data_IF_664889398426
#
_entry.id   IF_664889398426
#
_cell.length_a   1.000
_cell.length_b   1.000
_cell.length_c   1.000
_cell.angle_alpha   90.00
_cell.angle_beta   90.00
_cell.angle_gamma   90.00
#
_symmetry.space_group_name_H-M   'P 1'
#
loop_
_entity.id
_entity.type
_entity.pdbx_description
1 polymer ?
#
# COMPACT_ATOMS: atom_id res chain seq x y z
N UNK A 1 20.69 0.23 -5.02
CA UNK A 1 20.20 0.71 -3.85
C UNK A 1 19.36 1.95 -3.98
N UNK A 2 18.69 2.12 -2.49
CA UNK A 2 17.78 3.10 -2.51
C UNK A 2 18.25 4.36 -2.07
N UNK A 3 18.43 5.29 -3.22
CA UNK A 3 19.22 6.69 -3.23
C UNK A 3 18.91 7.33 -2.04
N UNK A 4 17.80 7.65 -1.67
CA UNK A 4 16.44 8.30 -0.55
C UNK A 4 16.09 7.95 0.35
N UNK A 5 16.91 6.65 0.76
CA UNK A 5 16.90 5.42 2.26
C UNK A 5 16.64 6.60 3.49
N UNK A 6 15.81 6.32 4.01
CA UNK A 6 15.82 6.96 5.49
C UNK A 6 17.02 6.31 6.54
N UNK A 7 17.85 6.84 6.85
CA UNK A 7 18.97 6.60 7.61
C UNK A 7 18.36 5.75 8.95
N UNK A 8 19.41 4.75 9.27
CA UNK A 8 18.93 3.96 10.19
C UNK A 8 18.41 2.70 10.15
N UNK A 9 17.35 2.52 8.78
CA UNK A 9 16.51 1.53 8.38
C UNK A 9 17.52 0.39 7.90
N UNK A 10 17.63 -0.96 8.46
CA UNK A 10 18.44 -2.09 8.11
C UNK A 10 17.86 -2.92 6.80
N UNK A 11 18.48 -3.92 6.59
CA UNK A 11 17.85 -4.12 5.48
C UNK A 11 16.70 -5.60 5.88
N UNK A 12 16.84 -6.19 6.72
CA UNK A 12 15.50 -6.77 6.90
C UNK A 12 14.88 -5.87 7.42
N UNK A 13 14.20 -4.78 7.84
CA UNK A 13 13.00 -4.11 8.08
C UNK A 13 12.97 -3.68 6.31
N UNK A 14 13.67 -3.63 5.23
CA UNK A 14 13.94 -3.23 4.03
C UNK A 14 12.70 -4.27 3.59
N UNK A 15 13.64 -5.74 3.76
CA UNK A 15 12.93 -6.97 2.86
C UNK A 15 11.24 -7.61 3.50
N UNK A 16 10.90 -6.87 5.13
CA UNK A 16 9.94 -7.42 5.55
C UNK A 16 9.01 -6.37 4.54
N UNK A 17 9.14 -5.20 4.65
CA UNK A 17 8.54 -4.32 4.25
C UNK A 17 7.63 -4.83 2.56
N UNK A 18 8.74 -4.95 1.33
CA UNK A 18 8.96 -5.67 0.65
C UNK A 18 8.03 -6.83 0.22
N UNK A 19 8.12 -8.00 1.08
CA UNK A 19 7.25 -9.07 1.59
C UNK A 19 6.18 -8.91 1.62
N UNK A 20 5.86 -7.87 2.09
CA UNK A 20 4.46 -7.69 2.27
C UNK A 20 4.10 -7.03 1.02
N UNK A 21 5.12 -6.08 0.43
CA UNK A 21 4.08 -5.27 -1.00
C UNK A 21 3.86 -7.30 -1.65
N UNK A 22 4.80 -7.54 -2.41
CA UNK A 22 4.70 -8.85 -2.73
C UNK A 22 3.62 -10.18 -2.44
N UNK A 23 3.37 -10.39 -1.35
CA UNK A 23 1.96 -11.20 -0.76
C UNK A 23 0.96 -10.23 -1.17
N UNK A 24 0.81 -9.15 -0.85
CA UNK A 24 -0.68 -8.09 -1.23
C UNK A 24 -0.67 -8.13 -2.61
N UNK A 25 0.33 -8.51 -3.35
CA UNK A 25 0.10 -7.96 -5.14
C UNK A 25 -0.20 -9.76 -5.45
N UNK A 26 0.42 -10.76 -4.72
CA UNK A 26 -0.21 -12.06 -4.93
C UNK A 26 -2.20 -12.35 -4.70
N UNK A 27 -2.16 -12.00 -3.51
CA UNK A 27 -3.45 -11.90 -3.21
C UNK A 27 -4.48 -10.59 -4.46
N UNK A 28 -4.21 -9.86 -5.19
CA UNK A 28 -4.43 -9.37 -5.93
C UNK A 28 -4.09 -10.54 -7.57
N UNK A 29 -3.61 -11.09 -7.99
CA UNK A 29 -3.27 -12.20 -9.11
C UNK A 29 -4.33 -13.24 -8.60
N UNK A 30 -4.58 -13.24 -7.42
CA UNK A 30 -5.31 -14.29 -6.99
C UNK A 30 -7.06 -13.90 -7.12
N UNK A 31 -7.25 -12.66 -7.48
CA UNK A 31 -8.41 -12.13 -7.53
C UNK A 31 -9.34 -11.97 -6.74
N UNK A 32 -8.38 -12.16 -4.87
CA UNK A 32 -8.98 -12.28 -3.55
C UNK A 32 -9.41 -11.02 -3.20
N UNK A 33 -10.87 -10.66 -2.39
CA UNK A 33 -11.15 -9.25 -1.96
C UNK A 33 -10.11 -8.56 -1.14
N UNK A 34 -10.10 -7.80 -1.06
CA UNK A 34 -8.91 -6.70 -0.51
C UNK A 34 -9.54 -6.00 0.82
N UNK A 35 -10.75 -5.62 0.79
CA UNK A 35 -11.62 -4.54 1.77
C UNK A 35 -12.53 -5.81 2.55
N UNK A 36 -12.11 -7.00 2.86
CA UNK A 36 -12.61 -7.43 4.36
C UNK A 36 -11.80 -8.17 4.85
N UNK A 37 -12.04 -7.87 6.41
CA UNK A 37 -11.09 -8.81 7.39
C UNK A 37 -11.16 -10.37 7.00
N UNK A 38 -10.71 -11.41 8.15
CA UNK A 38 -10.71 -13.13 8.00
C UNK A 38 -11.61 -13.06 9.01
N UNK A 39 -13.11 -12.04 9.19
CA UNK A 39 -14.43 -12.20 9.97
C UNK A 39 -15.50 -11.82 8.84
N UNK A 40 -14.95 -11.18 7.85
CA UNK A 40 -15.93 -10.96 6.62
C UNK A 40 -16.25 -9.15 6.58
N UNK A 41 -15.87 -8.49 7.93
CA UNK A 41 -16.18 -7.21 8.15
C UNK A 41 -15.25 -5.93 7.07
N UNK A 42 -15.91 -5.13 6.43
CA UNK A 42 -15.01 -4.21 5.75
C UNK A 42 -13.88 -3.56 6.71
N UNK A 43 -12.89 -3.76 6.09
CA UNK A 43 -11.69 -3.73 6.65
C UNK A 43 -10.32 -2.85 5.34
N UNK A 44 -10.62 -1.75 5.23
CA UNK A 44 -9.40 -1.11 4.22
C UNK A 44 -8.01 -0.99 4.81
N UNK A 45 -7.61 -0.96 6.41
CA UNK A 45 -6.40 -0.50 6.62
C UNK A 45 -5.14 -1.25 6.33
N UNK A 46 -5.35 -2.48 5.86
CA UNK A 46 -4.07 -3.04 5.42
C UNK A 46 -3.50 -2.79 4.18
N UNK A 47 -4.64 -2.49 3.31
CA UNK A 47 -4.72 -1.82 1.81
C UNK A 47 -3.93 -0.24 1.73
N UNK A 48 -4.44 0.44 2.51
CA UNK A 48 -4.00 2.00 2.96
C UNK A 48 -2.42 1.27 3.02
N UNK A 49 -1.66 0.70 4.22
CA UNK A 49 -0.25 0.46 4.74
C UNK A 49 0.08 0.47 3.80
N UNK A 50 -0.12 -1.32 2.41
CA UNK A 50 0.54 -1.46 1.48
C UNK A 50 0.90 -0.03 0.63
N UNK A 51 -0.39 0.76 0.47
CA UNK A 51 -0.31 1.49 -0.65
C UNK A 51 0.95 2.75 -0.02
N UNK A 52 1.30 3.02 1.57
CA UNK A 52 1.84 3.70 1.45
C UNK A 52 2.99 3.11 1.81
N UNK A 53 3.23 1.98 1.59
CA UNK A 53 4.72 0.96 1.65
C UNK A 53 5.14 1.20 -0.16
N UNK A 54 4.40 1.40 -0.81
CA UNK A 54 4.92 1.37 -2.21
C UNK A 54 4.85 2.83 -2.49
N UNK A 55 4.55 4.09 -2.02
CA UNK A 55 4.67 5.37 -2.46
C UNK A 55 6.16 5.54 -1.22
N UNK A 56 6.51 4.82 -0.35
CA UNK A 56 7.61 5.08 0.57
C UNK A 56 8.67 4.55 -0.63
N UNK A 57 8.41 3.30 -1.15
CA UNK A 57 9.51 2.76 -1.81
C UNK A 57 9.87 3.28 -3.64
N UNK A 58 9.04 4.20 -3.21
CA UNK A 58 9.33 4.74 -5.11
C UNK A 58 9.79 5.93 -4.62
N UNK A 59 10.12 6.52 -3.32
CA UNK A 59 10.27 8.12 -3.10
C UNK A 59 11.59 7.78 -3.08
N UNK A 60 11.93 6.45 -1.92
CA UNK A 60 13.40 5.74 -1.74
C UNK A 60 14.57 5.66 -2.68
N UNK A 61 13.53 5.05 -4.44
CA UNK A 61 14.10 5.25 -5.69
C UNK A 61 14.55 6.27 -5.83
N UNK A 62 13.78 7.52 -5.72
CA UNK A 62 14.52 9.16 -6.30
C UNK A 62 13.09 9.55 -7.03
N UNK A 63 12.28 8.66 -7.13
CA UNK A 63 11.37 9.28 -8.11
C UNK A 63 10.37 10.62 -7.48
N UNK A 64 10.27 11.71 -8.01
CA UNK A 64 8.70 12.28 -7.05
C UNK A 64 7.29 11.58 -7.87
N UNK A 65 6.72 10.93 -6.55
CA UNK A 65 5.59 10.56 -6.93
C UNK A 65 4.02 10.95 -7.28
N UNK A 66 4.10 12.51 -6.89
CA UNK A 66 3.42 12.94 -7.73
C UNK A 66 3.82 13.55 -9.21
N UNK A 67 4.54 13.20 -9.70
CA UNK A 67 4.59 13.14 -11.60
C UNK A 67 4.70 11.40 -11.69
N UNK A 68 5.16 10.71 -11.08
CA UNK A 68 5.10 9.05 -11.37
C UNK A 68 3.58 8.97 -11.39
N UNK A 69 2.56 9.37 -10.91
CA UNK A 69 1.44 8.77 -10.48
C UNK A 69 -0.07 10.02 -11.63
N UNK A 70 1.25 10.83 -12.31
CA UNK A 70 0.36 12.03 -12.61
C UNK A 70 -0.52 11.14 -14.31
N UNK A 71 -2.10 11.37 -14.19
CA UNK A 71 -2.78 11.13 -14.91
C UNK A 71 -3.36 9.18 -14.50
N UNK A 72 -2.55 8.85 -13.47
CA UNK A 72 -3.05 7.64 -12.68
C UNK A 72 -4.22 7.51 -11.99
N UNK A 73 -5.37 6.92 -11.84
CA UNK A 73 -6.21 7.41 -10.48
C UNK A 73 -5.64 6.19 -9.49
N UNK A 74 -5.36 6.65 -8.46
CA UNK A 74 -4.69 6.15 -7.44
C UNK A 74 -5.95 5.89 -5.83
N UNK A 75 -5.75 4.61 -5.30
CA UNK A 75 -6.83 4.16 -4.79
C UNK A 75 -6.99 4.86 -3.56
N UNK A 76 -6.43 6.00 -3.25
CA UNK A 76 -6.94 7.07 -2.18
C UNK A 76 -8.06 7.20 -1.75
N UNK A 77 -8.69 7.50 -2.79
CA UNK A 77 -10.32 8.13 -2.99
C UNK A 77 -11.25 6.86 -2.62
N UNK A 78 -10.99 5.92 -3.33
CA UNK A 78 -11.56 4.74 -3.25
C UNK A 78 -11.52 4.10 -1.80
N UNK A 79 -10.43 4.35 -0.76
CA UNK A 79 -10.04 3.59 0.41
C UNK A 79 -10.77 4.98 1.19
N UNK A 80 -10.80 5.98 0.78
CA UNK A 80 -11.67 6.54 1.65
C UNK A 80 -13.25 6.74 1.87
N UNK A 81 -13.88 6.34 0.63
CA UNK A 81 -15.08 5.92 0.67
C UNK A 81 -15.43 4.72 1.35
N UNK A 82 -14.07 3.64 1.09
CA UNK A 82 -14.55 2.57 1.93
C UNK A 82 -14.53 2.55 3.80
N UNK A 83 -13.75 3.51 3.78
CA UNK A 83 -13.77 3.81 5.69
C UNK A 83 -15.28 4.70 5.68
N UNK A 84 -15.57 5.17 4.98
CA UNK A 84 -16.82 6.23 5.63
C UNK A 84 -18.33 5.04 5.23
N UNK A 85 -17.69 3.75 4.70
CA UNK A 85 -19.17 2.90 4.58
C UNK A 85 -18.70 1.96 5.87
N UNK A 86 -17.79 1.85 6.20
CA UNK A 86 -17.61 1.07 7.51
C UNK A 86 -17.64 1.75 8.73
N UNK A 87 -18.16 3.37 8.99
CA UNK A 87 -18.02 3.77 9.60
C UNK A 87 -19.77 3.75 9.66
N UNK A 88 -20.79 3.54 8.51
CA UNK A 88 -21.67 3.69 8.69
C UNK A 88 -22.41 2.51 9.34
N UNK A 89 -21.94 1.56 9.61
CA UNK A 89 -22.71 -0.05 9.81
C UNK A 89 -22.16 -0.20 11.56
#
# INVERSE_FOLDING_TARGET
MFPKKTLGLNQKDIYDDLDRIRLFRNRIAHHEALCFNRSGRIYVDYVQRIYDLVVKYIDFMGYETNELFYGVETPVSTIYKIKELEAAI
#
